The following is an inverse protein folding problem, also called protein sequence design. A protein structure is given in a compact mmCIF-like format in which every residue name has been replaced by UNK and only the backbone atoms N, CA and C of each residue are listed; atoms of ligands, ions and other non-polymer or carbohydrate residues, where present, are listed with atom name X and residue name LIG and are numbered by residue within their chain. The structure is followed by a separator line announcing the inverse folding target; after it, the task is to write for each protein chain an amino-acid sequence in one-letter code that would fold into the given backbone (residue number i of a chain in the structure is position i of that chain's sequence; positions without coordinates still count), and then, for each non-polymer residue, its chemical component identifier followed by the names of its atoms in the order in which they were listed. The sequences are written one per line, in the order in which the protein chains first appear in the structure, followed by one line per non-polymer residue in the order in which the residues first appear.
data_IF_949287041243
#
_entry.id   IF_949287041243
#
_cell.length_a   1.000
_cell.length_b   1.000
_cell.length_c   1.000
_cell.angle_alpha   90.00
_cell.angle_beta   90.00
_cell.angle_gamma   90.00
#
_symmetry.space_group_name_H-M   'P 1'
#
loop_
_entity.id
_entity.type
_entity.pdbx_description
1 polymer ?
#
# COMPACT_ATOMS: atom_id res chain seq x y z
N UNK A 1 -16.58 31.72 -4.80
CA UNK A 1 -16.19 29.93 -4.36
C UNK A 1 -15.99 29.27 -5.14
N UNK A 2 -15.25 28.26 -4.50
CA UNK A 2 -14.82 26.96 -5.33
C UNK A 2 -14.99 25.95 -4.80
N UNK A 3 -15.40 24.87 -4.80
CA UNK A 3 -15.94 23.55 -4.25
C UNK A 3 -16.20 22.44 -5.02
N UNK A 4 -16.46 21.26 -4.68
CA UNK A 4 -17.52 20.34 -4.82
C UNK A 4 -18.03 19.43 -3.59
N UNK A 5 -19.59 19.86 -3.83
CA UNK A 5 -20.36 19.37 -3.12
C UNK A 5 -20.78 17.51 -3.09
N UNK A 6 -20.35 16.85 -3.85
CA UNK A 6 -20.02 15.90 -4.28
C UNK A 6 -18.81 15.07 -3.44
N UNK A 7 -17.62 15.78 -2.57
CA UNK A 7 -16.86 15.42 -1.86
C UNK A 7 -17.26 15.58 -0.28
N UNK A 8 -16.37 14.74 0.09
CA UNK A 8 -16.90 14.93 1.77
C UNK A 8 -17.48 16.47 2.21
N UNK A 9 -18.12 16.41 3.36
CA UNK A 9 -19.36 17.83 4.16
C UNK A 9 -17.82 17.67 5.10
N UNK A 10 -18.31 19.25 5.74
CA UNK A 10 -17.58 19.57 7.45
C UNK A 10 -17.75 18.30 8.02
N UNK A 11 -17.05 17.94 9.10
CA UNK A 11 -17.25 17.32 10.26
C UNK A 11 -17.77 18.32 11.01
N UNK A 12 -18.39 17.70 11.54
CA UNK A 12 -19.33 17.60 12.90
C UNK A 12 -19.78 16.53 13.81
N UNK A 13 -19.58 17.05 15.36
CA UNK A 13 -18.88 15.91 15.96
C UNK A 13 -20.37 15.91 16.92
N UNK A 14 -21.36 16.75 16.93
CA UNK A 14 -22.89 16.32 17.54
C UNK A 14 -23.18 16.17 16.39
N UNK A 15 -23.41 14.67 15.77
CA UNK A 15 -24.88 14.31 15.60
C UNK A 15 -26.08 15.08 15.63
N UNK A 16 -26.47 15.90 16.57
CA UNK A 16 -28.09 16.29 16.10
C UNK A 16 -27.85 17.87 15.80
N UNK A 17 -26.60 18.25 15.34
CA UNK A 17 -26.57 19.22 14.38
C UNK A 17 -26.71 18.75 12.75
N UNK A 18 -26.31 17.74 12.45
CA UNK A 18 -26.17 17.12 11.16
C UNK A 18 -27.29 16.95 10.80
N UNK A 19 -27.32 17.19 8.90
CA UNK A 19 -28.66 17.26 8.10
C UNK A 19 -29.09 15.52 7.96
N UNK A 20 -28.45 14.26 8.92
CA UNK A 20 -28.84 13.47 9.00
C UNK A 20 -29.51 12.85 10.33
N UNK A 21 -29.48 14.11 11.26
CA UNK A 21 -30.76 14.26 12.29
C UNK A 21 -31.88 14.86 11.76
N UNK A 22 -32.00 15.50 10.83
CA UNK A 22 -33.70 15.92 10.50
C UNK A 22 -34.19 16.95 11.40
N UNK A 23 -32.59 17.75 12.29
CA UNK A 23 -33.52 18.88 13.45
C UNK A 23 -33.18 20.08 12.67
N UNK A 24 -33.04 20.34 11.47
CA UNK A 24 -32.88 21.16 10.97
C UNK A 24 -31.79 22.48 11.12
N UNK A 25 -30.77 21.72 11.79
CA UNK A 25 -29.53 22.63 11.98
C UNK A 25 -28.45 22.78 10.90
N UNK A 26 -28.27 21.33 10.49
CA UNK A 26 -27.66 20.75 9.17
C UNK A 26 -26.45 21.67 9.11
N UNK A 27 -25.54 21.85 9.86
CA UNK A 27 -23.81 22.14 10.08
C UNK A 27 -23.54 21.52 8.98
N UNK A 28 -23.07 20.21 9.13
CA UNK A 28 -22.21 19.84 7.80
C UNK A 28 -22.73 19.90 6.60
N UNK A 29 -23.82 20.83 6.28
CA UNK A 29 -23.59 21.14 4.57
C UNK A 29 -22.86 22.51 4.68
N UNK A 30 -22.31 22.30 3.64
CA UNK A 30 -21.72 23.60 3.46
C UNK A 30 -21.73 24.47 2.76
N UNK A 31 -21.38 25.86 3.28
CA UNK A 31 -21.96 26.94 2.16
C UNK A 31 -22.27 26.66 0.78
N UNK A 32 -20.87 26.32 0.18
CA UNK A 32 -21.08 26.09 -1.05
C UNK A 32 -22.06 24.97 -1.52
N UNK A 33 -23.14 24.10 -0.77
CA UNK A 33 -23.38 23.10 -1.16
C UNK A 33 -24.87 23.90 -1.23
N UNK A 34 -24.98 24.48 -0.21
CA UNK A 34 -26.20 25.09 -0.19
C UNK A 34 -26.66 26.31 -0.98
N UNK A 35 -25.35 26.71 -1.46
CA UNK A 35 -25.80 28.02 -2.73
C UNK A 35 -26.43 27.43 -3.76
N UNK A 36 -25.87 25.98 -3.65
CA UNK A 36 -25.76 24.89 -5.30
C UNK A 36 -27.77 24.63 -4.60
N UNK A 37 -27.43 24.91 -3.85
CA UNK A 37 -29.17 23.73 -3.63
C UNK A 37 -30.30 24.73 -3.61
N UNK A 38 -29.88 26.24 -3.29
CA UNK A 38 -31.03 27.13 -3.75
C UNK A 38 -30.83 27.79 -5.16
N UNK A 39 -30.15 26.81 -5.78
CA UNK A 39 -30.49 27.25 -7.40
C UNK A 39 -29.12 28.56 -7.66
N UNK A 40 -28.19 29.26 -7.02
CA UNK A 40 -27.28 30.29 -7.07
C UNK A 40 -26.53 29.56 -8.74
N UNK A 41 -26.38 30.38 -9.85
CA UNK A 41 -25.96 30.10 -10.90
C UNK A 41 -24.29 29.69 -10.80
N UNK A 42 -23.97 28.41 -11.20
CA UNK A 42 -22.34 27.82 -11.32
C UNK A 42 -22.08 27.62 -12.49
N UNK A 43 -20.41 27.06 -12.90
CA UNK A 43 -20.15 26.49 -13.88
C UNK A 43 -19.23 25.27 -13.28
N UNK A 44 -19.44 24.05 -14.02
CA UNK A 44 -18.66 22.84 -13.39
C UNK A 44 -17.27 22.67 -14.26
N UNK A 45 -16.51 22.85 -13.99
CA UNK A 45 -15.35 22.00 -14.76
C UNK A 45 -15.30 20.64 -15.22
N UNK A 46 -15.42 20.52 -16.22
CA UNK A 46 -15.81 19.05 -16.96
C UNK A 46 -14.47 18.35 -17.47
N UNK A 47 -13.37 19.16 -17.41
CA UNK A 47 -12.25 18.45 -18.24
C UNK A 47 -11.17 18.68 -16.99
N UNK A 48 -10.41 17.00 -16.65
CA UNK A 48 -10.13 16.42 -15.12
C UNK A 48 -8.50 16.14 -16.25
N UNK A 49 -7.37 16.22 -15.43
CA UNK A 49 -6.12 16.39 -15.49
C UNK A 49 -5.19 15.67 -14.84
N UNK A 50 -5.58 15.00 -13.62
CA UNK A 50 -4.92 14.37 -13.05
C UNK A 50 -4.98 12.67 -12.87
N UNK A 51 -6.30 12.46 -13.16
CA UNK A 51 -6.90 10.39 -13.26
C UNK A 51 -6.50 9.71 -15.00
N UNK A 52 -5.91 9.12 -14.52
CA UNK A 52 -6.05 7.86 -16.04
C UNK A 52 -6.91 7.73 -16.50
N UNK A 53 -7.10 7.38 -17.69
CA UNK A 53 -8.57 7.01 -18.33
C UNK A 53 -9.25 5.76 -17.46
N UNK A 54 -9.06 5.29 -17.03
CA UNK A 54 -9.15 4.08 -16.27
C UNK A 54 -9.86 4.30 -14.76
N UNK A 55 -9.25 4.93 -14.52
CA UNK A 55 -9.35 5.19 -12.57
C UNK A 55 -10.77 6.51 -13.08
N UNK A 56 -10.41 7.31 -13.95
CA UNK A 56 -11.45 8.40 -14.43
C UNK A 56 -12.75 7.56 -14.66
N UNK A 57 -12.82 6.63 -15.37
CA UNK A 57 -14.12 5.95 -15.53
C UNK A 57 -15.01 5.61 -14.66
N UNK A 58 -14.72 5.02 -13.42
CA UNK A 58 -14.92 5.18 -11.98
C UNK A 58 -15.47 6.19 -11.76
N UNK A 59 -14.96 7.37 -11.90
CA UNK A 59 -15.49 8.54 -11.59
C UNK A 59 -16.85 8.94 -12.18
N UNK A 60 -16.49 9.27 -13.53
CA UNK A 60 -17.82 9.16 -14.59
C UNK A 60 -18.82 8.08 -14.20
N UNK A 61 -18.61 6.98 -13.98
CA UNK A 61 -19.75 6.21 -13.59
C UNK A 61 -20.42 6.26 -12.58
N UNK A 62 -19.77 6.64 -11.30
CA UNK A 62 -20.38 6.96 -10.23
C UNK A 62 -21.29 8.33 -9.74
N UNK A 63 -20.18 9.32 -10.19
CA UNK A 63 -20.49 10.50 -10.03
C UNK A 63 -20.70 11.89 -11.03
N UNK A 64 -19.41 12.09 -12.21
CA UNK A 64 -19.31 12.56 -13.04
C UNK A 64 -19.54 12.14 -14.19
N UNK A 65 -20.65 11.51 -14.77
CA UNK A 65 -20.92 11.15 -15.97
C UNK A 65 -20.78 12.30 -17.05
N UNK A 66 -20.50 13.94 -16.93
CA UNK A 66 -20.15 14.83 -17.59
C UNK A 66 -18.73 14.87 -17.82
N UNK A 67 -17.74 14.32 -16.73
CA UNK A 67 -16.29 14.52 -16.73
C UNK A 67 -15.66 14.18 -18.10
N UNK A 68 -14.92 14.49 -18.79
CA UNK A 68 -13.61 14.23 -19.44
C UNK A 68 -12.66 14.31 -19.34
N UNK A 69 -11.62 13.54 -20.08
CA UNK A 69 -10.17 13.62 -19.85
C UNK A 69 -9.81 14.36 -20.70
N UNK A 70 -8.46 15.06 -20.23
CA UNK A 70 -7.55 16.37 -20.90
C UNK A 70 -6.70 15.11 -21.57
N UNK A 71 -5.79 15.38 -22.91
CA UNK A 71 -5.30 15.01 -23.67
C UNK A 71 -4.36 14.08 -23.00
N UNK A 72 -3.61 14.90 -22.19
CA UNK A 72 -1.94 14.65 -21.21
C UNK A 72 -1.93 13.83 -20.43
N UNK A 73 -3.46 13.33 -19.67
CA UNK A 73 -3.76 12.17 -19.12
C UNK A 73 -3.92 10.93 -19.34
N UNK A 74 -4.03 10.98 -21.15
CA UNK A 74 -4.27 9.81 -21.96
C UNK A 74 -3.19 9.12 -22.13
N UNK A 75 -1.90 9.58 -21.74
CA UNK A 75 -0.20 9.24 -22.23
C UNK A 75 0.52 8.63 -20.96
N UNK A 76 -0.28 8.82 -20.09
CA UNK A 76 0.41 8.24 -19.22
C UNK A 76 0.82 7.18 -19.27
N UNK A 77 2.09 6.71 -18.22
CA UNK A 77 2.61 5.33 -18.12
C UNK A 77 1.71 4.20 -17.57
N UNK A 78 1.43 3.02 -17.80
CA UNK A 78 0.61 1.97 -17.06
C UNK A 78 1.15 2.17 -15.51
N UNK A 79 0.58 1.33 -14.85
CA UNK A 79 1.32 0.77 -13.61
C UNK A 79 1.79 -0.17 -13.82
N UNK A 80 3.37 0.10 -13.14
CA UNK A 80 4.58 -1.12 -13.32
C UNK A 80 4.47 -2.45 -12.59
N UNK A 81 4.92 -3.41 -13.41
CA UNK A 81 4.74 -4.93 -12.22
C UNK A 81 3.19 -5.32 -12.07
N UNK A 82 2.17 -4.37 -12.51
CA UNK A 82 0.63 -5.13 -12.44
C UNK A 82 0.36 -5.10 -14.15
N UNK A 83 -0.79 -6.01 -14.04
CA UNK A 83 -1.64 -6.37 -15.83
C UNK A 83 -2.55 -5.23 -15.79
N UNK A 84 -3.29 -4.72 -14.54
CA UNK A 84 -4.13 -3.11 -14.36
C UNK A 84 -3.96 -2.60 -13.84
N UNK A 85 -4.50 -0.83 -13.89
CA UNK A 85 -3.91 0.29 -13.27
C UNK A 85 -5.18 0.69 -12.23
N UNK A 86 -6.36 -0.17 -12.43
CA UNK A 86 -7.19 -0.30 -11.02
C UNK A 86 -7.23 -1.99 -11.18
N UNK A 87 -7.06 -1.96 -9.61
CA UNK A 87 -6.78 -3.46 -9.23
C UNK A 87 -8.18 -3.47 -7.90
N UNK A 88 -9.19 -4.85 -7.70
CA UNK A 88 -9.46 -4.92 -6.46
C UNK A 88 -9.01 -6.50 -6.33
N UNK A 89 -8.00 -6.58 -5.10
CA UNK A 89 -7.82 -7.53 -4.19
C UNK A 89 -8.93 -8.13 -3.44
N UNK A 90 -9.59 -9.39 -4.22
CA UNK A 90 -10.74 -9.97 -3.53
C UNK A 90 -9.98 -10.94 -2.22
N UNK A 91 -10.21 -10.81 -1.30
CA UNK A 91 -10.55 -11.74 -0.29
C UNK A 91 -11.51 -12.55 0.38
N UNK A 92 -11.60 -13.50 1.46
CA UNK A 92 -12.61 -13.64 2.28
C UNK A 92 -12.39 -13.70 3.78
N UNK A 93 -11.26 -13.07 4.23
CA UNK A 93 -10.37 -13.15 5.77
C UNK A 93 -11.28 -11.79 6.50
N UNK A 94 -12.16 -12.39 7.65
CA UNK A 94 -12.79 -11.50 8.22
C UNK A 94 -11.89 -10.31 9.33
N UNK A 95 -12.22 -9.27 9.43
CA UNK A 95 -12.04 -8.49 10.46
C UNK A 95 -11.87 -8.98 11.58
N UNK A 96 -11.37 -7.83 12.45
CA UNK A 96 -10.76 -8.89 13.78
C UNK A 96 -12.55 -8.81 14.94
N UNK A 97 -13.24 -9.66 15.53
CA UNK A 97 -14.04 -9.28 16.24
C UNK A 97 -13.77 -8.68 17.77
N UNK A 98 -14.30 -7.29 17.69
CA UNK A 98 -14.12 -6.71 19.33
C UNK A 98 -15.02 -7.41 20.20
N UNK A 99 -14.45 -8.17 21.49
CA UNK A 99 -15.02 -8.32 22.19
C UNK A 99 -15.61 -7.19 23.36
N UNK A 100 -17.17 -7.65 23.39
CA UNK A 100 -17.85 -6.23 23.84
C UNK A 100 -17.54 -5.69 25.65
N UNK A 101 -16.43 -6.85 26.29
CA UNK A 101 -15.71 -7.65 27.36
C UNK A 101 -14.46 -6.35 27.84
N UNK A 102 -13.74 -5.95 26.89
CA UNK A 102 -12.80 -5.18 26.89
C UNK A 102 -13.03 -3.58 27.00
N UNK A 103 -13.43 -3.42 28.44
CA UNK A 103 -13.45 -2.20 28.66
C UNK A 103 -12.32 -0.69 28.56
N UNK A 104 -11.10 -1.41 28.47
CA UNK A 104 -9.91 -1.43 28.62
C UNK A 104 -9.08 -0.48 27.26
N UNK A 105 -9.55 -1.26 26.20
CA UNK A 105 -9.09 -0.79 25.02
C UNK A 105 -9.95 0.17 23.79
N UNK A 106 -9.71 1.54 23.80
CA UNK A 106 -9.77 2.32 22.99
C UNK A 106 -9.26 2.15 21.56
N UNK A 107 -9.01 0.63 21.19
CA UNK A 107 -8.96 0.09 19.86
C UNK A 107 -10.58 -0.91 19.66
N UNK A 108 -11.04 -1.49 20.75
CA UNK A 108 -11.94 -1.96 20.55
C UNK A 108 -13.57 -1.29 19.68
N UNK A 109 -13.02 0.69 20.12
CA UNK A 109 -14.08 1.34 19.26
C UNK A 109 -13.84 1.27 17.04
N UNK A 110 -12.48 1.42 17.13
CA UNK A 110 -12.36 1.11 15.85
C UNK A 110 -11.82 -0.28 15.39
N UNK A 111 -12.35 -0.80 14.06
CA UNK A 111 -12.21 -1.80 13.16
C UNK A 111 -10.85 -2.09 12.54
N UNK A 112 -10.24 -3.38 12.86
CA UNK A 112 -8.82 -3.75 12.17
C UNK A 112 -9.25 -4.89 11.20
N UNK A 113 -8.20 -5.69 9.89
CA UNK A 113 -8.26 -6.29 9.82
C UNK A 113 -6.64 -6.47 9.29
N UNK A 114 -6.35 -7.71 9.67
CA UNK A 114 -4.88 -8.29 10.08
C UNK A 114 -4.28 -8.62 8.79
N UNK A 115 -5.33 -9.72 7.88
CA UNK A 115 -4.99 -10.06 6.25
C UNK A 115 -4.69 -8.26 5.38
N UNK A 116 -5.57 -7.63 5.38
CA UNK A 116 -5.31 -6.15 4.65
C UNK A 116 -4.28 -5.74 4.87
N UNK A 117 -4.25 -5.25 6.05
CA UNK A 117 -2.64 -4.99 6.66
C UNK A 117 -1.43 -4.92 6.30
N UNK A 118 -1.41 -6.57 6.30
CA UNK A 118 -0.54 -7.74 5.94
C UNK A 118 -0.19 -7.68 4.37
N UNK A 119 -1.16 -7.74 3.74
CA UNK A 119 -1.54 -7.35 2.44
C UNK A 119 -0.88 -6.22 1.30
N UNK A 120 -1.84 -5.09 2.22
CA UNK A 120 -1.07 -3.73 1.89
C UNK A 120 0.20 -3.60 2.13
N UNK A 121 1.19 -3.79 3.10
CA UNK A 121 2.16 -3.43 3.38
C UNK A 121 3.10 -4.83 2.08
N UNK A 122 2.96 -5.61 1.83
CA UNK A 122 3.40 -6.31 1.00
C UNK A 122 3.35 -5.57 -0.48
N UNK A 123 1.96 -5.46 -1.13
CA UNK A 123 1.96 -4.35 -1.75
C UNK A 123 2.53 -3.23 -2.10
N UNK A 124 2.56 -2.55 -1.07
CA UNK A 124 3.79 -1.51 -0.95
C UNK A 124 4.99 -1.88 -1.41
N UNK A 125 5.87 -2.86 -0.97
CA UNK A 125 7.00 -2.82 -0.94
C UNK A 125 7.19 -4.09 -2.04
N UNK A 126 6.68 -4.16 -3.17
CA UNK A 126 6.39 -4.53 -4.06
C UNK A 126 6.65 -3.07 -5.53
N UNK A 127 5.46 -2.48 -5.11
CA UNK A 127 5.41 -1.11 -5.57
C UNK A 127 7.20 -0.38 -5.46
N UNK A 128 7.75 -0.72 -4.28
CA UNK A 128 9.01 -0.24 -4.05
C UNK A 128 9.76 -1.18 -4.62
N UNK A 129 9.75 -2.61 -5.37
CA UNK A 129 10.48 -2.94 -5.45
C UNK A 129 10.47 -2.60 -7.23
N UNK A 130 9.47 -2.26 -7.75
CA UNK A 130 9.19 -1.91 -9.46
C UNK A 130 9.62 -0.81 -9.35
N UNK A 131 10.27 0.33 -8.52
CA UNK A 131 10.98 1.53 -8.83
C UNK A 131 9.91 2.81 -8.68
N UNK A 132 9.33 2.67 -8.14
CA UNK A 132 8.34 3.35 -7.41
C UNK A 132 8.90 4.29 -5.90
N UNK A 133 9.10 5.40 -5.72
CA UNK A 133 9.13 6.31 -4.52
C UNK A 133 8.10 6.01 -3.32
N UNK A 134 8.34 6.06 -2.29
CA UNK A 134 8.13 6.23 -1.01
C UNK A 134 6.62 7.76 -1.19
N UNK A 135 7.50 8.44 -1.55
CA UNK A 135 6.12 9.82 -1.79
C UNK A 135 5.06 9.68 -3.07
N UNK A 136 5.36 8.49 -4.04
CA UNK A 136 4.43 8.60 -5.17
C UNK A 136 3.38 7.18 -4.32
N UNK A 137 3.33 6.52 -3.53
CA UNK A 137 2.70 5.65 -2.91
C UNK A 137 1.75 6.53 -1.28
N UNK A 138 0.42 6.50 -1.32
CA UNK A 138 -0.26 6.72 -0.26
C UNK A 138 -1.00 5.57 0.09
N UNK A 139 -1.59 4.87 1.24
CA UNK A 139 -2.59 3.99 1.56
C UNK A 139 -3.17 4.39 2.04
N UNK A 140 -4.67 4.57 1.90
CA UNK A 140 -5.72 4.88 2.49
C UNK A 140 -7.00 3.50 3.25
N UNK A 141 -7.28 4.27 4.45
CA UNK A 141 -8.05 3.64 5.37
C UNK A 141 -9.36 4.61 5.88
N UNK A 142 -10.20 3.78 5.90
CA UNK A 142 -11.53 4.18 6.88
C UNK A 142 -11.33 4.26 8.49
N UNK A 143 -10.42 3.92 8.97
CA UNK A 143 -11.04 3.34 10.35
C UNK A 143 -9.23 3.85 10.99
N UNK A 144 -8.99 4.69 11.85
CA UNK A 144 -8.04 4.82 12.56
C UNK A 144 -7.42 3.47 12.82
N UNK A 145 -7.62 2.46 13.61
CA UNK A 145 -7.58 1.16 14.08
C UNK A 145 -6.62 0.60 13.12
N UNK A 146 -7.06 0.46 11.84
CA UNK A 146 -6.16 -0.16 10.57
C UNK A 146 -4.53 1.04 10.42
N UNK A 147 -4.92 2.17 10.50
CA UNK A 147 -4.16 3.06 10.53
C UNK A 147 -3.03 2.98 11.11
N UNK A 148 -3.24 2.76 12.78
CA UNK A 148 -1.93 2.42 13.38
C UNK A 148 -1.54 0.73 13.32
N UNK A 149 -2.20 0.08 12.61
CA UNK A 149 -1.38 -0.80 12.58
C UNK A 149 -0.69 -1.06 11.20
N UNK A 150 -1.14 -0.46 10.12
CA UNK A 150 -0.16 -0.09 8.94
C UNK A 150 0.61 0.39 9.18
N UNK A 151 0.71 1.42 9.82
CA UNK A 151 1.92 2.30 10.27
C UNK A 151 3.18 1.55 11.13
N UNK A 152 2.56 0.68 11.85
CA UNK A 152 3.64 0.00 13.07
C UNK A 152 4.09 -0.88 12.00
N UNK A 153 3.45 -1.84 11.11
CA UNK A 153 4.27 -2.78 10.04
C UNK A 153 4.73 -2.59 9.15
N UNK A 154 4.70 -1.03 8.63
CA UNK A 154 5.54 -0.63 7.90
C UNK A 154 6.92 -0.08 8.59
N UNK A 155 6.51 0.11 9.60
CA UNK A 155 8.18 0.55 10.50
C UNK A 155 9.29 -1.18 10.48
N UNK A 156 7.69 -2.20 11.18
CA UNK A 156 8.70 -3.15 11.35
C UNK A 156 9.17 -3.77 10.04
N UNK A 157 9.12 -3.88 8.92
CA UNK A 157 9.79 -4.00 7.81
C UNK A 157 10.52 -2.79 6.74
N UNK A 158 11.13 -2.09 7.82
CA UNK A 158 12.13 -0.88 7.75
C UNK A 158 11.44 0.07 6.82
N UNK A 159 10.57 0.34 6.57
CA UNK A 159 9.91 0.89 5.96
C UNK A 159 9.57 2.26 6.76
N UNK A 160 9.81 3.45 6.45
CA UNK A 160 9.26 4.75 7.02
C UNK A 160 7.61 5.51 6.88
N UNK A 161 7.04 5.36 7.82
CA UNK A 161 5.46 5.46 7.39
C UNK A 161 5.11 7.12 7.61
N UNK A 162 4.48 7.89 7.45
CA UNK A 162 3.88 9.02 7.25
C UNK A 162 2.72 9.35 7.59
N UNK A 163 2.21 9.91 8.76
CA UNK A 163 0.91 10.12 9.01
C UNK A 163 0.78 11.53 9.10
N UNK A 164 -0.33 12.20 8.66
CA UNK A 164 -0.77 13.69 8.64
C UNK A 164 -0.96 13.96 9.86
N UNK A 165 -0.78 15.47 10.28
CA UNK A 165 -1.11 16.08 11.62
C UNK A 165 -3.03 15.80 12.08
N UNK A 166 -3.73 15.86 11.35
CA UNK A 166 -5.22 15.74 11.50
C UNK A 166 -5.09 14.29 12.11
N UNK A 167 -4.31 13.17 11.40
CA UNK A 167 -4.64 11.90 11.86
C UNK A 167 -4.19 11.29 12.98
N UNK A 168 -3.17 12.09 12.97
CA UNK A 168 -2.29 11.68 14.71
C UNK A 168 -3.05 12.60 15.75
N UNK A 169 -3.68 13.54 15.56
CA UNK A 169 -4.77 14.34 16.52
C UNK A 169 -5.93 13.46 17.04
N UNK A 170 -6.30 12.84 15.66
CA UNK A 170 -7.60 11.90 15.54
C UNK A 170 -7.18 11.11 16.48
N UNK A 171 -5.79 10.00 16.14
CA UNK A 171 -5.03 8.96 17.37
C UNK A 171 -5.10 9.16 18.91
N UNK A 172 -4.37 10.84 18.72
CA UNK A 172 -4.30 11.41 20.48
C UNK A 172 -5.74 11.38 21.31
N UNK A 173 -7.12 11.80 20.58
CA UNK A 173 -8.07 12.06 20.65
C UNK A 173 -8.46 10.24 20.95
N UNK A 174 -8.30 9.45 20.80
CA UNK A 174 -8.57 8.28 20.75
C UNK A 174 -7.90 7.44 22.16
N UNK A 175 -6.81 8.34 22.94
CA UNK A 175 -5.93 7.54 24.35
C UNK A 175 -5.44 6.70 23.48
N UNK A 176 -5.24 6.59 22.13
CA UNK A 176 -3.94 5.43 21.48
C UNK A 176 -2.74 5.86 21.64
N UNK A 177 -2.15 6.11 23.60
CA UNK A 177 -0.98 6.08 23.67
C UNK A 177 -0.14 5.26 23.55
N UNK A 178 1.02 5.63 22.44
CA UNK A 178 2.24 5.00 22.76
C UNK A 178 3.18 6.25 21.80
N UNK A 179 4.36 5.86 22.48
CA UNK A 179 5.33 7.02 21.71
C UNK A 179 5.79 7.28 20.34
N UNK A 180 4.60 8.05 19.53
CA UNK A 180 5.56 7.88 18.08
C UNK A 180 6.76 8.49 18.33
N UNK A 181 8.26 8.14 18.10
CA UNK A 181 8.85 9.16 17.37
C UNK A 181 8.31 9.84 16.51
N UNK A 182 8.23 11.54 16.67
CA UNK A 182 7.74 12.25 15.75
C UNK A 182 8.93 12.22 14.89
N UNK A 183 8.74 11.28 13.76
CA UNK A 183 9.12 11.19 12.17
C UNK A 183 9.16 13.25 11.84
N UNK A 184 9.85 13.52 12.01
CA UNK A 184 10.47 14.86 11.77
C UNK A 184 9.18 14.79 10.45
N UNK A 185 8.44 15.96 9.84
CA UNK A 185 7.89 15.95 8.56
C UNK A 185 8.76 15.96 7.12
N UNK A 186 9.49 15.36 7.44
CA UNK A 186 11.21 14.99 6.11
C UNK A 186 10.04 13.90 5.28
N UNK A 187 9.77 14.38 4.11
CA UNK A 187 8.77 13.87 3.41
C UNK A 187 9.86 12.93 2.63
N UNK A 188 10.16 11.80 3.45
CA UNK A 188 10.61 10.10 2.37
C UNK A 188 9.76 8.89 3.02
N UNK A 189 8.59 9.54 3.99
CA UNK A 189 8.26 8.04 3.83
C UNK A 189 6.58 7.42 3.20
N UNK A 190 5.90 6.09 3.27
CA UNK A 190 4.79 6.21 2.75
C UNK A 190 3.87 6.90 3.83
N UNK A 191 3.13 7.30 2.78
CA UNK A 191 1.93 8.17 3.32
C UNK A 191 0.90 7.15 3.21
N UNK A 192 0.44 7.48 5.23
CA UNK A 192 -0.51 6.59 5.68
C UNK A 192 -1.74 7.75 5.97
N UNK A 193 -3.44 7.09 5.64
CA UNK A 193 -3.78 8.59 6.00
C UNK A 193 -5.34 7.93 6.41
N UNK A 194 -6.03 8.47 7.22
CA UNK A 194 -7.85 8.31 6.85
C UNK A 194 -7.99 8.65 5.30
N UNK A 195 -8.89 8.06 4.56
CA UNK A 195 -10.08 8.95 3.62
C UNK A 195 -10.60 10.30 3.81
N UNK A 196 -11.06 10.27 4.89
CA UNK A 196 -11.66 11.77 5.39
C UNK A 196 -10.42 12.46 5.26
N UNK A 197 -9.33 12.39 6.07
CA UNK A 197 -8.09 13.50 6.31
C UNK A 197 -7.55 13.99 4.36
N UNK A 198 -7.58 12.90 3.57
CA UNK A 198 -6.92 12.95 2.65
C UNK A 198 -7.53 13.51 1.79
N UNK A 199 -8.04 14.39 1.72
CA UNK A 199 -9.75 15.39 1.09
C UNK A 199 -8.91 16.57 0.77
N UNK A 200 -8.40 16.12 -0.85
CA UNK A 200 -8.23 17.98 -1.61
C UNK A 200 -6.69 17.19 -1.92
N UNK A 201 -5.85 16.21 -1.30
CA UNK A 201 -4.37 15.42 -1.77
C UNK A 201 -4.64 14.67 -3.22
N UNK A 202 -3.87 14.45 -3.66
CA UNK A 202 -3.63 13.57 -4.72
C UNK A 202 -1.96 12.28 -4.67
N UNK A 203 -1.87 11.38 -5.03
CA UNK A 203 -0.54 10.32 -5.35
C UNK A 203 -0.97 9.89 -6.52
N UNK A 204 0.40 9.30 -7.23
CA UNK A 204 0.72 8.37 -8.04
C UNK A 204 -0.13 7.32 -7.90
N UNK A 205 0.30 6.18 -6.93
CA UNK A 205 -0.69 5.20 -6.44
C UNK A 205 -1.26 5.61 -5.02
N UNK A 206 -2.53 4.69 -4.95
CA UNK A 206 -3.42 4.56 -3.73
C UNK A 206 -3.49 2.97 -3.67
N UNK A 207 -3.41 2.56 -2.83
CA UNK A 207 -3.72 1.39 -1.98
C UNK A 207 -4.66 1.40 -0.67
N UNK A 208 -5.85 0.94 -1.28
CA UNK A 208 -6.72 1.25 -0.33
C UNK A 208 -6.87 -0.35 0.45
N UNK A 209 -7.12 0.04 1.44
CA UNK A 209 -7.53 -0.99 2.71
C UNK A 209 -9.23 -0.78 2.91
N UNK A 210 -10.19 -1.74 2.62
CA UNK A 210 -11.30 -1.48 3.08
C UNK A 210 -11.61 -2.10 4.32
N UNK A 211 -11.20 -2.69 4.87
CA UNK A 211 -11.06 -3.11 6.21
C UNK A 211 -12.53 -4.43 6.66
N UNK A 212 -13.40 -3.68 6.25
CA UNK A 212 -14.93 -4.28 6.53
C UNK A 212 -14.80 -5.84 5.69
N UNK A 213 -15.12 -6.54 6.67
CA UNK A 213 -15.20 -7.99 6.38
C UNK A 213 -15.66 -8.97 7.35
N UNK A 214 -17.16 -9.41 6.91
CA UNK A 214 -17.96 -9.77 8.85
C UNK A 214 -18.77 -10.80 7.72
N UNK A 215 -19.24 -12.20 8.27
CA UNK A 215 -20.60 -13.04 7.61
C UNK A 215 -22.16 -12.09 7.53
N UNK A 216 -22.06 -10.82 8.25
CA UNK A 216 -23.14 -10.28 8.96
C UNK A 216 -23.48 -8.76 7.44
N UNK A 217 -22.73 -8.78 6.51
CA UNK A 217 -22.38 -7.55 5.50
C UNK A 217 -22.45 -6.32 6.28
N UNK A 218 -22.21 -5.92 7.29
CA UNK A 218 -21.52 -4.91 7.65
C UNK A 218 -20.66 -3.89 7.77
N UNK A 219 -20.65 -2.72 6.92
CA UNK A 219 -19.86 -2.79 5.90
C UNK A 219 -19.69 -0.93 6.67
N UNK A 220 -20.22 -0.36 7.84
CA UNK A 220 -20.13 0.87 9.05
C UNK A 220 -20.22 2.04 8.43
N UNK A 221 -18.70 2.48 8.24
CA UNK A 221 -18.78 4.05 7.69
C UNK A 221 -18.95 3.95 5.97
N UNK A 222 -18.50 3.12 5.22
CA UNK A 222 -18.46 2.91 3.82
C UNK A 222 -19.52 2.30 3.86
N UNK A 223 -21.15 2.47 4.38
CA UNK A 223 -22.46 1.88 4.07
C UNK A 223 -23.08 2.94 4.34
N UNK A 224 -22.88 4.43 5.27
CA UNK A 224 -23.86 5.72 6.03
C UNK A 224 -24.19 6.31 5.08
N UNK A 225 -24.77 7.24 5.12
CA UNK A 225 -25.26 8.47 4.22
C UNK A 225 -24.47 9.41 3.73
N UNK A 226 -23.26 9.25 4.03
CA UNK A 226 -22.10 10.05 3.64
C UNK A 226 -21.15 9.66 2.84
N UNK A 227 -21.36 7.89 2.15
CA UNK A 227 -20.62 6.88 1.55
C UNK A 227 -20.29 7.40 0.71
N UNK A 228 -21.11 7.62 -0.09
CA UNK A 228 -21.03 8.25 -1.68
C UNK A 228 -19.91 9.34 -2.17
N UNK A 229 -20.03 10.43 -0.55
CA UNK A 229 -18.66 11.45 -0.78
C UNK A 229 -17.31 10.82 -0.47
N UNK A 230 -17.33 9.72 0.09
CA UNK A 230 -16.43 9.16 0.90
C UNK A 230 -15.87 8.09 0.15
N UNK A 231 -16.73 7.64 -0.71
CA UNK A 231 -16.40 6.60 -1.69
C UNK A 231 -15.37 7.43 -3.34
N UNK A 232 -16.40 8.68 -3.60
CA UNK A 232 -15.92 10.04 -4.53
C UNK A 232 -14.54 9.84 -4.25
N UNK A 233 -13.87 10.65 -2.68
CA UNK A 233 -12.93 10.78 -2.56
C UNK A 233 -11.87 9.82 -2.45
N UNK A 234 -12.21 8.38 -2.24
CA UNK A 234 -11.18 7.51 -2.39
C UNK A 234 -10.91 6.77 -3.94
N UNK A 235 -11.87 7.09 -4.71
CA UNK A 235 -12.22 6.82 -5.99
C UNK A 235 -11.05 7.93 -6.80
N UNK A 236 -10.81 8.95 -6.61
CA UNK A 236 -10.46 10.06 -7.31
C UNK A 236 -8.87 11.15 -6.74
N UNK A 237 -8.35 10.37 -5.95
CA UNK A 237 -7.08 10.76 -5.00
C UNK A 237 -5.71 10.06 -6.36
N UNK A 238 -6.16 9.03 -7.07
CA UNK A 238 -5.04 8.37 -7.52
C UNK A 238 -5.09 8.68 -8.85
N UNK A 239 -3.55 9.26 -9.20
CA UNK A 239 -2.97 9.27 -10.69
C UNK A 239 -2.54 8.33 -11.52
N UNK A 240 -2.25 7.53 -11.32
CA UNK A 240 -1.61 6.41 -12.08
C UNK A 240 -2.14 4.77 -11.89
N UNK A 241 -2.26 4.73 -10.70
CA UNK A 241 -2.95 3.01 -9.84
C UNK A 241 -3.92 3.27 -8.99
N UNK A 242 -5.09 3.10 -8.63
CA UNK A 242 -5.90 2.32 -7.53
C UNK A 242 -6.06 1.14 -7.37
N UNK A 243 -5.29 0.87 -6.21
CA UNK A 243 -5.40 -0.64 -5.60
C UNK A 243 -6.53 -0.60 -4.55
N UNK A 244 -7.35 -1.56 -4.47
CA UNK A 244 -8.49 -1.84 -3.46
C UNK A 244 -8.08 -3.09 -2.91
N UNK A 245 -8.01 -3.36 -1.31
CA UNK A 245 -7.51 -4.60 -0.93
C UNK A 245 -9.79 -4.70 -0.06
N UNK A 246 -10.22 -5.75 -0.12
CA UNK A 246 -11.29 -5.80 0.31
C UNK A 246 -12.13 -7.13 -0.30
N UNK A 247 -13.66 -7.69 0.84
CA UNK A 247 -13.83 -9.03 0.48
C UNK A 247 -15.26 -8.45 -0.38
N UNK A 248 -15.65 -8.31 -1.31
CA UNK A 248 -16.81 -8.47 -2.42
C UNK A 248 -17.62 -9.15 -2.12
N UNK A 249 -18.04 -10.05 -1.14
CA UNK A 249 -18.83 -10.93 -0.82
C UNK A 249 -19.67 -9.33 0.13
N UNK A 250 -19.02 -9.16 1.21
CA UNK A 250 -19.24 -8.62 2.12
C UNK A 250 -20.05 -7.01 1.82
N UNK A 251 -19.46 -6.61 0.49
CA UNK A 251 -19.52 -5.12 0.13
C UNK A 251 -20.74 -5.29 -0.87
N UNK A 252 -21.16 -6.74 -1.79
CA UNK A 252 -22.32 -6.80 -2.14
C UNK A 252 -23.60 -7.18 -1.56
N UNK A 253 -23.22 -8.03 -0.47
CA UNK A 253 -24.44 -8.59 0.24
C UNK A 253 -24.17 -7.34 1.64
N UNK A 254 -24.29 -6.03 1.41
CA UNK A 254 -24.56 -5.21 2.92
C UNK A 254 -25.76 -5.33 2.80
N UNK A 255 -25.11 -5.00 4.94
CA UNK A 255 -26.61 -4.99 5.61
C UNK A 255 -26.35 -3.42 6.57
N UNK A 256 -27.43 -2.36 6.26
CA UNK A 256 -28.52 -2.42 5.23
C UNK A 256 -27.89 -2.08 3.83
N UNK A 257 -28.59 -2.69 2.62
CA UNK A 257 -27.99 -2.52 1.56
C UNK A 257 -27.79 -1.46 1.12
N UNK A 258 -26.45 -1.47 0.18
CA UNK A 258 -25.75 -0.46 -0.31
C UNK A 258 -25.69 -0.31 -2.32
N UNK A 259 -26.72 0.16 -2.46
CA UNK A 259 -26.72 0.92 -4.10
C UNK A 259 -25.38 1.09 -4.13
N UNK A 260 -24.86 2.00 -3.54
CA UNK A 260 -23.54 2.73 -3.96
C UNK A 260 -22.23 1.61 -4.03
N UNK A 261 -22.04 0.38 -3.51
CA UNK A 261 -21.30 -0.64 -3.86
C UNK A 261 -21.75 -1.41 -4.65
N UNK A 262 -22.86 -1.72 -4.71
CA UNK A 262 -23.18 -2.68 -5.53
C UNK A 262 -22.74 -2.12 -7.31
N UNK A 263 -23.06 -0.99 -7.29
CA UNK A 263 -22.86 -0.36 -8.50
C UNK A 263 -21.55 -0.51 -8.70
N UNK A 264 -20.57 0.17 -7.89
CA UNK A 264 -19.09 0.32 -8.14
C UNK A 264 -18.46 -1.05 -8.27
N UNK A 265 -19.03 -2.22 -7.55
CA UNK A 265 -18.57 -3.55 -7.81
C UNK A 265 -19.06 -4.24 -9.26
N UNK A 266 -20.06 -3.47 -9.68
CA UNK A 266 -20.65 -4.15 -11.00
C UNK A 266 -19.76 -3.63 -12.13
N UNK A 267 -19.20 -2.35 -11.88
CA UNK A 267 -18.60 -1.71 -12.64
C UNK A 267 -16.97 -2.09 -12.54
N UNK A 268 -16.73 -2.80 -11.78
CA UNK A 268 -15.32 -2.87 -11.38
C UNK A 268 -15.27 -4.42 -12.03
N UNK A 269 -16.50 -5.36 -11.94
CA UNK A 269 -16.30 -6.52 -12.21
C UNK A 269 -16.62 -6.27 -14.04
N UNK A 270 -17.29 -5.52 -14.62
CA UNK A 270 -17.24 -5.66 -16.08
C UNK A 270 -16.08 -5.02 -16.61
N UNK A 271 -15.05 -4.20 -15.94
CA UNK A 271 -14.13 -3.72 -16.55
C UNK A 271 -12.78 -5.30 -16.33
N UNK A 272 -13.22 -6.43 -15.32
CA UNK A 272 -11.81 -7.50 -15.53
C UNK A 272 -10.87 -6.70 -14.36
N UNK A 273 -11.35 -6.07 -13.54
CA UNK A 273 -10.66 -5.42 -11.82
C UNK A 273 -10.53 -5.58 -10.87
N UNK A 274 -11.46 -7.00 -10.78
CA UNK A 274 -11.62 -7.80 -9.57
C UNK A 274 -10.64 -8.95 -9.81
N UNK A 275 -9.85 -9.37 -8.89
CA UNK A 275 -8.80 -10.56 -8.79
C UNK A 275 -8.81 -11.03 -7.57
N UNK A 276 -8.54 -12.40 -7.22
CA UNK A 276 -8.53 -13.08 -6.23
C UNK A 276 -6.99 -13.43 -5.44
N UNK A 277 -6.25 -12.11 -5.80
CA UNK A 277 -5.23 -11.76 -5.28
C UNK A 277 -4.11 -10.57 -6.24
N UNK A 278 -2.93 -10.10 -6.03
CA UNK A 278 -2.38 -9.64 -6.95
C UNK A 278 -1.95 -10.05 -8.46
N UNK A 279 -2.56 -9.46 -8.97
CA UNK A 279 -2.54 -9.43 -10.86
C UNK A 279 -0.87 -8.98 -10.97
N UNK A 280 -0.03 -9.65 -10.85
CA UNK A 280 1.54 -9.21 -11.00
C UNK A 280 1.67 -9.51 -12.75
N UNK A 281 2.37 -8.88 -13.20
CA UNK A 281 2.81 -8.58 -14.93
C UNK A 281 4.71 -8.18 -14.73
N UNK A 282 5.17 -9.11 -15.31
CA UNK A 282 6.71 -9.24 -15.38
C UNK A 282 6.63 -8.12 -16.42
N UNK A 283 7.67 -7.31 -16.24
CA UNK A 283 8.23 -6.31 -17.10
C UNK A 283 8.45 -6.27 -18.18
N UNK A 284 9.92 -7.13 -18.25
CA UNK A 284 10.82 -7.76 -18.63
C UNK A 284 10.52 -8.04 -19.81
N UNK A 285 9.09 -9.64 -19.75
CA UNK A 285 8.96 -10.62 -20.29
C UNK A 285 7.70 -10.43 -20.83
N UNK A 286 7.11 -9.33 -20.72
CA UNK A 286 5.35 -9.35 -20.39
C UNK A 286 4.25 -10.24 -20.45
N UNK A 287 4.97 -11.02 -19.68
CA UNK A 287 4.53 -12.56 -18.83
C UNK A 287 3.67 -12.24 -17.87
N UNK A 288 2.30 -12.65 -17.39
CA UNK A 288 1.36 -12.50 -16.49
C UNK A 288 1.63 -13.66 -15.61
N UNK A 289 1.47 -12.94 -14.31
CA UNK A 289 1.90 -14.29 -13.59
C UNK A 289 0.29 -14.88 -12.92
N UNK A 290 -0.25 -15.55 -12.13
CA UNK A 290 -1.45 -16.44 -12.20
C UNK A 290 -1.72 -15.19 -10.26
N UNK A 291 -2.74 -14.50 -10.65
CA UNK A 291 -3.58 -13.94 -9.24
C UNK A 291 -3.20 -14.82 -7.84
N UNK A 292 -3.87 -16.33 -8.44
CA UNK A 292 -4.07 -17.45 -7.25
C UNK A 292 -2.44 -17.27 -6.71
N UNK A 293 -1.45 -17.79 -7.55
CA UNK A 293 -0.13 -17.87 -6.57
C UNK A 293 0.30 -16.53 -5.79
N UNK A 294 0.17 -15.61 -6.03
CA UNK A 294 0.29 -14.04 -4.93
C UNK A 294 -1.20 -13.51 -4.02
N UNK A 295 -2.26 -14.80 -3.20
CA UNK A 295 -3.29 -14.11 -3.09
C UNK A 295 -3.37 -14.04 -1.05
N UNK A 296 -2.24 -14.58 -0.82
CA UNK A 296 -1.75 -14.47 0.87
C UNK A 296 -0.30 -13.41 0.39
N UNK A 297 -0.59 -12.65 1.96
CA UNK A 297 0.62 -11.75 2.17
C UNK A 297 2.32 -12.73 2.01
N UNK A 298 2.21 -13.82 2.61
CA UNK A 298 3.28 -14.20 2.87
C UNK A 298 3.85 -15.18 1.41
N UNK A 299 2.80 -15.14 0.14
CA UNK A 299 3.03 -15.73 -1.16
C UNK A 299 3.98 -14.58 -1.56
N UNK A 300 3.18 -13.26 -1.43
CA UNK A 300 3.79 -12.26 -2.13
C UNK A 300 5.17 -11.28 -1.55
N UNK A 301 5.32 -11.69 -0.18
CA UNK A 301 5.95 -11.57 0.86
C UNK A 301 7.38 -12.74 0.19
N UNK A 302 7.61 -13.93 -0.23
CA UNK A 302 8.53 -14.67 -0.91
C UNK A 302 8.72 -13.67 -2.38
N UNK A 303 7.41 -14.04 -2.81
CA UNK A 303 8.00 -13.09 -4.49
C UNK A 303 8.48 -12.43 -4.46
N UNK A 304 8.71 -11.40 -3.48
CA UNK A 304 9.24 -9.89 -3.44
C UNK A 304 10.80 -10.52 -3.38
N UNK A 305 11.15 -11.45 -2.59
CA UNK A 305 12.23 -11.55 -2.01
C UNK A 305 13.22 -12.82 -2.83
N UNK A 306 12.46 -13.37 -4.69
CA UNK A 306 12.59 -14.14 -5.11
C UNK A 306 13.15 -13.38 -6.61
N UNK A 307 12.70 -11.90 -6.79
CA UNK A 307 12.88 -10.86 -7.43
C UNK A 307 12.32 -9.94 -7.75
N UNK A 308 10.57 -10.17 -7.51
CA UNK A 308 9.78 -9.38 -7.79
C UNK A 308 8.89 -9.60 -9.54
N UNK A 309 9.17 -10.35 -10.02
CA UNK A 309 9.09 -10.44 -11.87
C UNK A 309 8.54 -11.64 -12.24
N UNK A 310 8.62 -12.14 -13.10
CA UNK A 310 8.24 -13.51 -13.88
C UNK A 310 8.24 -14.95 -12.97
N UNK A 311 9.31 -15.13 -11.88
CA UNK A 311 9.94 -16.34 -11.72
C UNK A 311 10.73 -16.85 -12.32
N UNK A 312 11.20 -16.56 -13.15
CA UNK A 312 11.65 -16.99 -14.73
C UNK A 312 13.73 -16.80 -13.84
N UNK A 313 14.73 -17.69 -13.94
CA UNK A 313 15.57 -17.65 -13.15
C UNK A 313 16.00 -16.27 -14.56
N UNK A 314 17.17 -15.45 -14.28
CA UNK A 314 17.73 -14.09 -14.13
C UNK A 314 18.63 -14.59 -14.91
N UNK A 315 19.31 -14.70 -16.54
CA UNK A 315 19.69 -15.75 -17.23
C UNK A 315 21.39 -13.75 -17.05
N UNK A 316 21.28 -13.50 -16.34
CA UNK A 316 21.95 -11.51 -16.98
C UNK A 316 23.33 -11.98 -16.35
N UNK A 317 24.50 -11.97 -16.61
CA UNK A 317 26.34 -12.45 -16.22
C UNK A 317 26.03 -10.72 -15.52
N UNK A 318 26.71 -11.32 -14.21
CA UNK A 318 26.85 -9.80 -13.63
C UNK A 318 28.71 -9.44 -13.83
N UNK A 319 28.94 -8.62 -13.36
CA UNK A 319 30.21 -7.93 -13.50
C UNK A 319 31.61 -8.65 -13.26
N UNK A 320 31.45 -10.04 -12.74
CA UNK A 320 32.18 -10.83 -12.05
C UNK A 320 32.20 -12.19 -12.82
N UNK A 321 31.05 -11.97 -13.80
CA UNK A 321 31.28 -13.04 -14.78
C UNK A 321 30.31 -14.14 -14.93
N UNK A 322 29.58 -14.70 -13.69
CA UNK A 322 28.67 -15.28 -12.73
C UNK A 322 27.42 -14.82 -13.33
N UNK A 323 26.50 -15.61 -13.47
CA UNK A 323 24.81 -15.49 -13.80
C UNK A 323 24.38 -14.67 -12.48
N UNK A 324 23.35 -14.51 -12.47
CA UNK A 324 22.42 -13.55 -11.75
C UNK A 324 21.76 -14.44 -10.69
N UNK A 325 22.30 -14.61 -9.19
CA UNK A 325 21.36 -15.87 -8.33
C UNK A 325 19.98 -15.17 -8.48
N UNK A 326 19.15 -14.31 -8.93
CA UNK A 326 18.04 -13.92 -8.43
C UNK A 326 17.03 -14.70 -9.71
N UNK A 327 16.06 -14.51 -9.37
CA UNK A 327 15.03 -14.72 -10.74
C UNK A 327 14.84 -13.08 -11.42
N UNK A 328 13.88 -13.21 -12.44
CA UNK A 328 13.84 -11.75 -13.06
C UNK A 328 13.04 -10.89 -12.15
N UNK A 329 13.80 -9.55 -12.41
CA UNK A 329 14.20 -8.63 -11.28
C UNK A 329 13.89 -7.34 -11.97
N UNK A 330 13.08 -6.31 -11.73
CA UNK A 330 13.06 -5.26 -12.40
C UNK A 330 14.21 -4.29 -11.71
N UNK A 331 15.16 -4.15 -10.80
CA UNK A 331 16.07 -3.31 -10.88
C UNK A 331 17.30 -3.81 -11.46
N UNK A 332 18.43 -2.71 -11.73
CA UNK A 332 19.67 -2.87 -11.75
C UNK A 332 20.83 -4.02 -11.31
N UNK A 333 21.15 -4.81 -12.07
CA UNK A 333 22.39 -5.85 -11.77
C UNK A 333 23.15 -5.40 -11.06
N UNK A 334 23.95 -3.90 -10.70
CA UNK A 334 24.91 -3.43 -10.14
C UNK A 334 24.72 -3.71 -8.60
N UNK A 335 23.64 -3.55 -8.43
CA UNK A 335 23.08 -3.52 -6.85
C UNK A 335 22.94 -5.35 -6.35
N UNK A 336 23.37 -6.25 -7.40
CA UNK A 336 22.69 -7.70 -7.32
C UNK A 336 24.14 -8.22 -6.48
N UNK A 337 24.08 -8.54 -5.33
CA UNK A 337 25.44 -9.88 -4.87
C UNK A 337 25.63 -10.68 -5.16
N UNK A 338 26.61 -11.20 -6.19
CA UNK A 338 27.20 -12.69 -6.53
C UNK A 338 27.21 -13.77 -5.19
N UNK A 339 26.25 -14.97 -5.28
CA UNK A 339 26.53 -14.81 -3.80
C UNK A 339 27.18 -16.74 -4.74
N UNK A 340 27.27 -16.88 -5.75
CA UNK A 340 28.27 -17.85 -6.16
C UNK A 340 29.67 -18.40 -5.08
N UNK A 341 29.91 -19.45 -4.51
CA UNK A 341 31.10 -19.61 -4.16
C UNK A 341 32.09 -20.09 -4.86
N UNK A 342 33.08 -18.95 -4.63
CA UNK A 342 34.26 -19.27 -5.12
C UNK A 342 35.51 -19.72 -4.14
N UNK A 343 36.34 -20.33 -4.76
CA UNK A 343 37.70 -21.01 -4.16
C UNK A 343 39.09 -20.25 -4.37
N UNK A 344 39.49 -19.31 -3.38
CA UNK A 344 40.84 -18.70 -3.67
C UNK A 344 41.87 -19.24 -1.94
N UNK A 345 42.92 -18.40 -2.34
CA UNK A 345 43.92 -18.58 -1.24
C UNK A 345 43.56 -17.61 -0.21
N UNK A 346 43.03 -17.46 1.08
CA UNK A 346 43.40 -17.08 2.05
C UNK A 346 44.13 -15.96 2.04
N UNK A 347 44.29 -14.50 2.82
CA UNK A 347 44.70 -13.50 2.70
C UNK A 347 46.19 -13.80 3.14
N UNK A 348 46.39 -14.66 4.06
CA UNK A 348 48.09 -15.26 4.74
C UNK A 348 48.31 -16.15 3.62
N UNK A 349 47.75 -16.71 2.46
CA UNK A 349 48.15 -17.12 1.36
C UNK A 349 48.37 -18.87 1.96
N UNK A 350 48.12 -19.44 3.35
CA UNK A 350 48.21 -20.89 3.56
C UNK A 350 47.13 -22.30 3.48
N UNK A 351 46.02 -21.29 3.24
CA UNK A 351 44.76 -22.02 3.47
C UNK A 351 43.60 -21.84 2.01
N UNK A 352 43.10 -22.61 1.37
CA UNK A 352 41.64 -22.33 0.40
C UNK A 352 40.88 -22.30 1.83
N UNK A 353 40.35 -21.06 0.99
CA UNK A 353 38.67 -20.99 1.56
C UNK A 353 38.21 -21.06 0.57
N UNK A 354 36.41 -21.18 0.90
CA UNK A 354 35.25 -20.98 -0.34
C UNK A 354 34.40 -20.03 0.40
N UNK A 355 34.74 -18.98 -0.58
CA UNK A 355 33.98 -17.57 0.17
C UNK A 355 33.07 -17.44 -1.26
N UNK A 356 31.82 -16.35 -0.35
CA UNK A 356 31.02 -15.83 -2.07
C UNK A 356 31.71 -14.76 -2.59
N UNK A 357 31.41 -15.00 -3.90
CA UNK A 357 32.31 -14.07 -4.81
C UNK A 357 32.35 -12.68 -4.99
N UNK A 358 31.23 -12.29 -4.39
CA UNK A 358 31.11 -10.75 -3.98
C UNK A 358 31.37 -9.96 -2.39
N UNK A 359 32.41 -11.35 -1.32
CA UNK A 359 32.72 -11.48 -0.63
C UNK A 359 34.05 -10.96 -0.57
N UNK A 360 34.94 -11.89 -2.11
CA UNK A 360 36.12 -12.28 -2.10
C UNK A 360 36.95 -11.16 -1.82
N UNK A 361 36.91 -10.19 -1.78
CA UNK A 361 38.00 -9.02 -1.25
C UNK A 361 38.16 -8.57 0.07
N UNK A 362 37.20 -9.60 0.98
CA UNK A 362 36.70 -9.46 2.47
C UNK A 362 37.07 -10.83 3.00
N UNK A 363 37.31 -11.93 2.45
CA UNK A 363 37.23 -13.02 2.81
C UNK A 363 38.13 -12.80 4.53
N UNK A 364 37.63 -13.73 5.06
CA UNK A 364 38.33 -14.10 6.62
C UNK A 364 38.10 -15.34 6.40
N UNK A 365 39.88 -15.90 7.27
CA UNK A 365 40.12 -17.10 7.20
C UNK A 365 39.74 -17.70 8.92
N UNK A 366 39.20 -18.42 8.85
CA UNK A 366 38.70 -19.11 10.54
C UNK A 366 39.44 -20.75 10.55
N UNK A 367 40.50 -20.90 9.24
CA UNK A 367 41.44 -21.98 9.67
C UNK A 367 42.36 -22.06 10.67
N UNK A 368 42.78 -22.42 11.90
CA UNK A 368 43.95 -22.57 12.83
C UNK A 368 45.11 -23.01 11.93
N UNK A 369 46.30 -21.84 12.87
CA UNK A 369 47.51 -22.10 12.18
C UNK A 369 48.36 -22.33 13.64
N UNK A 370 49.40 -22.91 13.45
CA UNK A 370 49.94 -22.78 15.11
C UNK A 370 51.55 -21.84 14.45
N UNK A 371 51.61 -21.08 15.16
CA UNK A 371 53.02 -20.15 15.12
C UNK A 371 53.85 -20.29 16.33
N UNK A 372 54.69 -20.04 16.17
CA UNK A 372 55.84 -20.65 17.57
C UNK A 372 55.93 -18.79 18.30
N UNK A 373 55.99 -18.41 19.54
CA UNK A 373 56.33 -17.42 19.95
C UNK A 373 57.64 -17.32 20.20
N UNK A 374 58.54 -15.72 20.76
CA UNK A 374 59.71 -15.63 20.77
C UNK A 374 60.23 -16.33 21.77
N UNK A 375 59.64 -17.58 22.69
CA UNK A 375 59.95 -18.35 23.41
C UNK A 375 59.95 -19.71 22.43
N UNK A 376 59.66 -19.51 21.51
CA UNK A 376 59.70 -20.99 20.39
C UNK A 376 58.51 -22.19 20.95
N UNK A 377 57.48 -21.40 22.18
CA UNK A 377 56.42 -22.23 22.35
C UNK A 377 55.15 -22.27 20.88
N UNK A 378 54.82 -23.57 21.06
CA UNK A 378 54.34 -23.86 19.61
C UNK A 378 52.72 -22.97 20.30
N UNK A 379 52.17 -21.78 19.50
CA UNK A 379 50.80 -20.74 19.96
C UNK A 379 49.64 -20.94 18.61
N UNK A 380 48.37 -21.71 19.11
CA UNK A 380 47.59 -21.83 18.25
C UNK A 380 46.52 -20.93 17.96
N UNK A 381 46.29 -19.89 16.98
CA UNK A 381 46.19 -18.94 16.21
C UNK A 381 44.85 -19.40 14.82
N UNK A 382 43.77 -18.35 14.72
CA UNK A 382 43.09 -18.38 13.60
C UNK A 382 44.07 -17.18 12.97
N UNK A 383 43.85 -17.97 11.43
CA UNK A 383 44.95 -17.19 10.27
C UNK A 383 44.21 -16.23 10.19
N UNK A 384 42.92 -15.57 10.11
CA UNK A 384 42.43 -14.35 10.07
C UNK A 384 42.98 -13.43 10.86
N UNK A 385 43.28 -13.76 12.32
CA UNK A 385 44.02 -13.07 13.23
C UNK A 385 45.49 -12.79 13.12
N UNK A 386 46.40 -13.01 11.99
CA UNK A 386 47.84 -12.80 12.08
C UNK A 386 48.35 -11.58 11.30
#
# INVERSE_FOLDING_TARGET
MIGDHKQLRPKVETHALTISAQQGHNLNLSLFERLIVEGLGHKTLQLQRRMRPEIASIARHMTYPELRNHPAVETRDALRGLAANVVFVNHRHHEEEVNEDDEVSCMSVSKVNEYEAQMTVQIVQFLLLQGYRPDQIVVLVPYLGQLKILSDLLQSHDMAAAIGDRDEEDLLSLKINQPWQRMSSSAQGIRVSTIDNYQGEEADIVVASLVRSNPKGHIGFLGKADAEQRVNVLCTRARLGLIFIGNVECFKNASPPSPLWCKLLQFLQQSGSIFDGLPIKCQQHNSLCDPADVCEPQQLAKWCKEGAGCGRQCDTLLDCGHVCPLRCHPWAHDTVKCARAVRQMCPAKLHRIEVACSSKEQAYCCETVIEKCEMEHPVVRQCGQV
#
